data_IF_592077682470
#
_entry.id   IF_592077682470
#
_cell.length_a   1.000
_cell.length_b   1.000
_cell.length_c   1.000
_cell.angle_alpha   90.00
_cell.angle_beta   90.00
_cell.angle_gamma   90.00
#
_symmetry.space_group_name_H-M   'P 1'
#
loop_
_entity.id
_entity.type
_entity.pdbx_description
1 polymer ?
#
# COMPACT_ATOMS: atom_id res chain seq x y z
N UNK A 1 -32.63 -13.33 18.64
CA UNK A 1 -32.25 -11.83 19.19
C UNK A 1 -30.71 -12.19 18.72
N UNK A 2 -29.90 -12.40 17.46
CA UNK A 2 -28.81 -12.42 16.92
C UNK A 2 -28.44 -10.74 16.52
N UNK A 3 -28.05 -9.89 17.48
CA UNK A 3 -27.19 -8.41 17.22
C UNK A 3 -25.51 -8.82 17.34
N UNK A 4 -25.17 -8.19 16.79
CA UNK A 4 -23.56 -6.92 17.40
C UNK A 4 -22.55 -8.33 17.63
N UNK A 5 -21.94 -8.98 16.41
CA UNK A 5 -21.07 -9.78 16.35
C UNK A 5 -20.18 -9.02 15.29
N UNK A 6 -20.89 -8.01 14.52
CA UNK A 6 -20.22 -6.80 13.76
C UNK A 6 -19.37 -6.21 13.69
N UNK A 7 -19.51 -5.58 14.85
CA UNK A 7 -18.77 -3.89 15.29
C UNK A 7 -17.72 -4.52 15.64
N UNK A 8 -17.04 -5.92 16.41
CA UNK A 8 -15.88 -5.99 16.92
C UNK A 8 -14.48 -5.85 16.54
N UNK A 9 -14.81 -6.73 14.69
CA UNK A 9 -14.07 -6.80 13.96
C UNK A 9 -13.55 -5.56 12.91
N UNK A 10 -14.09 -4.39 12.75
CA UNK A 10 -14.41 -3.43 11.97
C UNK A 10 -12.68 -2.88 13.26
N UNK A 11 -13.32 -2.71 14.44
CA UNK A 11 -11.89 -1.79 15.29
C UNK A 11 -10.35 -2.56 14.75
N UNK A 12 -10.64 -3.86 15.00
CA UNK A 12 -9.01 -4.76 14.41
C UNK A 12 -8.47 -4.86 13.24
N UNK A 13 -9.60 -4.19 12.05
CA UNK A 13 -8.75 -3.81 10.64
C UNK A 13 -8.50 -2.45 10.95
N UNK A 14 -8.35 -1.52 11.38
CA UNK A 14 -7.72 -0.19 11.32
C UNK A 14 -6.57 -0.21 12.87
N UNK A 15 -6.77 -1.04 13.90
CA UNK A 15 -5.36 -1.36 14.27
C UNK A 15 -4.21 -1.87 13.97
N UNK A 16 -4.56 -2.94 13.09
CA UNK A 16 -3.45 -3.63 11.84
C UNK A 16 -2.80 -2.57 11.19
N UNK A 17 -3.45 -1.78 10.60
CA UNK A 17 -2.44 -0.47 10.20
C UNK A 17 -1.87 -0.05 11.07
N UNK A 18 -2.16 1.03 12.01
CA UNK A 18 -2.28 1.20 13.50
C UNK A 18 -0.75 0.69 14.17
N UNK A 19 -0.63 -0.14 14.16
CA UNK A 19 0.33 -1.22 14.14
C UNK A 19 1.78 -1.32 13.79
N UNK A 20 1.35 -1.22 11.80
CA UNK A 20 2.82 -1.16 11.29
C UNK A 20 2.99 0.64 11.03
N UNK A 21 2.50 1.52 11.39
CA UNK A 21 2.86 2.93 11.13
C UNK A 21 3.34 2.77 12.96
N UNK A 22 3.20 2.40 14.04
CA UNK A 22 3.51 2.74 15.25
C UNK A 22 5.30 1.81 15.45
N UNK A 23 5.11 0.63 14.63
CA UNK A 23 6.13 -0.16 14.96
C UNK A 23 7.51 0.38 13.97
N UNK A 24 7.35 1.99 13.56
CA UNK A 24 8.43 2.56 12.78
C UNK A 24 9.15 3.48 13.88
N UNK A 25 8.27 3.65 15.32
CA UNK A 25 8.88 4.27 15.94
C UNK A 25 9.35 4.30 17.11
N UNK A 26 10.29 4.58 17.38
CA UNK A 26 11.34 4.01 18.85
C UNK A 26 10.45 4.28 20.17
N UNK A 27 11.36 3.27 20.60
CA UNK A 27 11.04 2.74 22.05
C UNK A 27 9.96 3.78 23.19
N UNK A 28 10.01 4.80 23.02
CA UNK A 28 9.49 5.98 23.90
C UNK A 28 7.80 6.31 23.53
N UNK A 29 7.52 5.79 22.75
CA UNK A 29 5.83 5.94 21.94
C UNK A 29 5.32 4.73 22.73
N UNK A 30 5.99 3.17 22.79
CA UNK A 30 5.08 2.53 23.17
C UNK A 30 4.30 1.99 24.58
N UNK A 31 4.72 2.90 25.14
CA UNK A 31 4.25 2.77 26.78
C UNK A 31 3.03 3.68 26.94
N UNK A 32 3.20 5.10 26.16
CA UNK A 32 1.66 5.28 25.78
C UNK A 32 0.62 4.59 25.55
N UNK A 33 0.81 3.87 24.69
CA UNK A 33 -0.56 3.23 23.83
C UNK A 33 -0.81 1.88 24.53
N UNK A 34 -0.37 1.71 25.63
CA UNK A 34 -0.99 0.28 26.26
C UNK A 34 -1.96 1.57 27.36
N UNK A 35 -1.46 2.28 27.97
CA UNK A 35 -2.44 3.04 28.38
C UNK A 35 -4.05 3.72 28.41
N UNK A 36 -3.51 3.84 26.83
CA UNK A 36 -4.85 4.35 25.36
C UNK A 36 -5.75 2.71 25.87
N UNK A 37 -5.17 1.74 25.59
CA UNK A 37 -6.00 0.76 25.19
C UNK A 37 -7.27 0.53 26.46
N UNK A 38 -7.00 0.89 27.55
CA UNK A 38 -8.02 0.75 28.57
C UNK A 38 -9.14 2.17 28.81
N UNK A 39 -8.66 2.80 27.89
CA UNK A 39 -9.65 4.16 27.91
C UNK A 39 -10.96 3.84 26.77
N UNK A 40 -10.22 3.44 25.50
CA UNK A 40 -10.98 2.99 24.57
C UNK A 40 -12.72 2.34 25.05
N UNK A 41 -12.11 1.14 25.45
CA UNK A 41 -13.08 0.32 26.36
C UNK A 41 -14.06 1.21 26.98
N UNK A 42 -13.42 2.10 28.16
CA UNK A 42 -14.53 3.04 28.64
C UNK A 42 -15.52 3.91 27.95
N UNK A 43 -15.85 3.52 26.99
CA UNK A 43 -16.46 4.94 26.14
C UNK A 43 -17.40 4.04 25.50
N UNK A 44 -17.97 2.91 26.00
CA UNK A 44 -19.39 2.42 24.99
C UNK A 44 -20.80 2.70 26.30
N UNK A 45 -21.45 3.65 26.40
CA UNK A 45 -22.80 3.34 26.76
C UNK A 45 -23.18 4.11 25.39
N UNK A 46 -24.62 3.57 25.09
CA UNK A 46 -25.73 4.20 24.13
C UNK A 46 -26.57 5.95 24.68
N UNK A 47 -26.55 7.00 23.93
CA UNK A 47 -27.45 7.68 24.46
C UNK A 47 -28.49 7.61 23.33
N UNK A 48 -29.84 7.42 24.11
CA UNK A 48 -31.10 7.45 22.82
C UNK A 48 -31.31 9.39 22.25
N UNK A 49 -31.92 8.91 21.41
CA UNK A 49 -32.36 10.20 20.80
C UNK A 49 -33.53 11.23 21.79
N UNK A 50 -33.54 12.57 20.85
CA UNK A 50 -34.38 13.25 21.51
C UNK A 50 -33.89 14.46 22.44
N UNK A 51 -33.22 15.69 22.27
CA UNK A 51 -34.48 17.04 22.99
C UNK A 51 -33.01 18.22 22.16
N UNK A 52 -33.59 19.01 21.74
CA UNK A 52 -33.02 20.31 21.10
C UNK A 52 -32.64 21.33 22.71
N UNK A 53 -31.33 21.10 22.88
CA UNK A 53 -31.37 22.30 23.76
C UNK A 53 -29.75 23.05 23.28
N UNK A 54 -30.28 24.26 23.03
CA UNK A 54 -28.92 24.93 22.77
C UNK A 54 -28.41 25.42 24.63
N UNK A 55 -27.00 25.21 24.22
CA UNK A 55 -26.31 25.32 25.17
C UNK A 55 -24.31 25.59 24.94
N UNK A 56 -23.95 26.55 24.86
CA UNK A 56 -23.02 27.20 24.83
C UNK A 56 -22.10 26.47 26.26
N UNK A 57 -21.27 25.61 25.58
CA UNK A 57 -19.72 25.82 26.55
C UNK A 57 -18.63 25.25 26.15
N UNK A 58 -17.23 26.05 25.32
CA UNK A 58 -16.29 26.06 24.92
C UNK A 58 -15.53 24.67 26.06
N UNK A 59 -14.54 24.53 25.52
CA UNK A 59 -13.58 23.47 26.21
C UNK A 59 -13.62 22.20 26.93
N UNK A 60 -13.41 21.01 25.41
CA UNK A 60 -13.36 20.12 25.96
C UNK A 60 -12.17 20.03 24.06
N UNK A 61 -10.79 20.35 23.90
CA UNK A 61 -10.31 20.29 22.54
C UNK A 61 -10.45 19.18 22.22
N UNK A 62 -11.15 18.57 21.15
CA UNK A 62 -11.13 17.20 20.73
C UNK A 62 -9.77 16.95 19.50
N UNK A 63 -9.38 16.07 20.03
CA UNK A 63 -7.77 15.75 19.53
C UNK A 63 -7.82 16.09 18.46
N UNK A 64 -9.02 15.56 17.49
CA UNK A 64 -9.13 16.06 15.97
C UNK A 64 -8.49 17.57 16.17
N UNK A 65 -9.24 18.92 16.39
CA UNK A 65 -8.58 20.07 16.38
C UNK A 65 -6.95 20.00 16.29
N UNK A 66 -6.08 19.62 16.70
CA UNK A 66 -4.92 19.26 16.74
C UNK A 66 -4.12 19.29 15.31
N UNK A 67 -5.15 18.46 14.74
CA UNK A 67 -4.81 17.93 13.24
C UNK A 67 -4.66 19.43 12.29
N UNK A 68 -6.29 20.22 12.93
CA UNK A 68 -5.99 21.99 11.71
C UNK A 68 -4.64 22.37 12.14
N UNK A 69 -3.74 22.03 12.88
CA UNK A 69 -2.87 22.76 13.43
C UNK A 69 -1.42 23.34 12.45
N UNK A 70 -1.87 21.70 11.66
CA UNK A 70 -0.43 21.57 10.56
C UNK A 70 -1.23 21.75 9.26
N UNK A 71 -2.33 21.44 8.79
CA UNK A 71 -3.23 21.51 7.29
C UNK A 71 -4.28 22.08 7.50
N UNK A 72 -4.97 22.86 6.81
CA UNK A 72 -6.18 22.90 6.90
C UNK A 72 -6.95 24.26 7.58
N UNK A 73 -5.70 25.36 7.67
CA UNK A 73 -5.87 26.21 8.60
C UNK A 73 -7.22 27.66 7.63
N UNK A 74 -6.54 27.12 6.23
CA UNK A 74 -7.98 27.97 5.91
C UNK A 74 -9.43 27.51 5.46
N UNK A 75 -8.97 26.28 6.09
CA UNK A 75 -10.49 26.01 5.87
C UNK A 75 -11.49 25.83 6.93
N UNK A 76 -12.92 26.62 6.02
CA UNK A 76 -14.07 27.01 6.29
C UNK A 76 -14.24 25.88 8.06
N UNK A 77 -15.71 26.24 8.96
CA UNK A 77 -15.95 25.33 9.57
C UNK A 77 -16.22 23.56 9.31
N UNK A 78 -17.48 24.44 8.23
CA UNK A 78 -18.30 23.10 7.62
C UNK A 78 -16.60 22.08 6.77
N UNK A 79 -16.15 22.76 5.98
CA UNK A 79 -15.07 21.81 5.48
C UNK A 79 -14.19 21.16 6.51
N UNK A 80 -13.69 22.08 7.00
CA UNK A 80 -13.29 20.86 8.70
C UNK A 80 -13.61 19.68 9.07
N UNK A 81 -15.13 19.85 9.22
CA UNK A 81 -16.12 18.86 9.91
C UNK A 81 -16.10 18.19 8.64
N UNK A 82 -16.08 18.06 7.33
CA UNK A 82 -16.11 16.44 6.65
C UNK A 82 -14.64 16.55 6.08
N UNK A 83 -13.66 17.14 6.16
CA UNK A 83 -11.99 16.57 6.71
C UNK A 83 -12.12 15.76 7.59
N UNK A 84 -12.53 16.21 8.86
CA UNK A 84 -12.40 15.35 9.60
C UNK A 84 -13.02 14.33 9.74
N UNK A 85 -14.31 13.77 9.31
CA UNK A 85 -14.95 13.15 9.09
C UNK A 85 -13.88 11.95 8.17
N UNK A 86 -13.89 12.38 7.02
CA UNK A 86 -12.95 11.35 5.92
C UNK A 86 -11.61 11.09 7.11
N UNK A 87 -10.88 11.60 7.38
CA UNK A 87 -9.83 11.34 7.78
C UNK A 87 -9.80 10.42 9.05
N UNK A 88 -11.24 10.85 9.89
CA UNK A 88 -11.34 9.14 10.79
C UNK A 88 -11.65 7.61 10.03
N UNK A 89 -12.41 8.44 9.30
CA UNK A 89 -12.82 7.08 8.19
C UNK A 89 -11.24 6.47 7.74
N UNK A 90 -10.75 6.98 6.99
CA UNK A 90 -9.23 6.54 5.73
C UNK A 90 -8.03 6.41 6.41
N UNK A 91 -8.18 7.20 7.50
CA UNK A 91 -6.95 7.40 8.41
C UNK A 91 -5.73 8.31 7.68
N UNK A 92 -6.12 8.83 6.59
CA UNK A 92 -5.85 10.25 5.72
C UNK A 92 -6.73 11.14 5.52
N UNK A 93 -6.33 12.47 4.92
CA UNK A 93 -6.77 13.68 4.51
C UNK A 93 -7.84 13.37 3.11
N UNK A 94 -8.41 12.22 3.46
CA UNK A 94 -9.37 11.84 2.02
C UNK A 94 -9.75 13.11 1.07
N UNK A 95 -10.45 14.21 2.63
CA UNK A 95 -10.71 15.40 2.12
C UNK A 95 -9.98 16.04 0.56
N UNK A 96 -8.68 16.25 1.10
CA UNK A 96 -7.34 17.21 0.07
C UNK A 96 -7.73 16.34 -0.88
N UNK A 97 -7.18 14.63 -0.85
CA UNK A 97 -7.32 13.86 -1.64
C UNK A 97 -8.25 13.78 -2.81
N UNK A 98 -9.63 13.94 -2.62
CA UNK A 98 -10.67 14.59 -3.50
C UNK A 98 -10.44 15.80 -4.40
N UNK A 99 -9.34 16.76 -4.03
CA UNK A 99 -9.23 17.57 -4.63
C UNK A 99 -7.60 17.79 -5.45
N UNK A 100 -6.84 16.96 -4.81
CA UNK A 100 -6.24 16.23 -5.84
C UNK A 100 -6.08 15.56 -7.37
N UNK A 101 -5.78 16.32 -8.85
CA UNK A 101 -5.82 15.86 -10.22
C UNK A 101 -5.31 14.21 -9.44
N UNK A 102 -6.29 13.40 -10.61
CA UNK A 102 -5.66 11.88 -10.59
C UNK A 102 -4.33 11.77 -11.19
N UNK A 103 -3.72 13.10 -12.01
CA UNK A 103 -2.76 13.06 -12.92
C UNK A 103 -1.86 13.72 -12.46
N UNK A 104 -1.70 14.35 -10.71
CA UNK A 104 -0.80 15.71 -10.67
C UNK A 104 0.82 14.83 -11.02
N UNK A 105 1.68 15.94 -11.26
CA UNK A 105 2.62 16.02 -11.13
C UNK A 105 4.00 15.25 -10.05
N UNK A 106 4.75 14.08 -10.23
CA UNK A 106 5.09 13.36 -9.38
C UNK A 106 6.73 13.78 -9.18
N UNK A 107 7.48 14.03 -8.02
CA UNK A 107 8.96 14.21 -7.91
C UNK A 107 9.64 13.16 -8.44
N UNK A 108 10.71 13.05 -9.69
CA UNK A 108 11.61 12.42 -9.53
C UNK A 108 12.81 12.25 -8.48
N UNK A 109 12.62 11.38 -7.76
CA UNK A 109 13.25 11.45 -6.23
C UNK A 109 14.15 10.06 -6.29
N UNK A 110 14.73 9.65 -7.72
CA UNK A 110 15.12 8.59 -8.05
C UNK A 110 17.20 9.21 -8.12
N UNK A 111 17.67 8.19 -7.16
CA UNK A 111 19.15 8.04 -6.88
C UNK A 111 19.88 8.50 -8.35
N UNK A 112 20.96 9.49 -8.45
CA UNK A 112 21.21 10.15 -9.51
C UNK A 112 21.96 8.54 -10.36
N UNK A 113 22.34 8.39 -11.35
CA UNK A 113 22.49 7.71 -12.35
C UNK A 113 21.18 6.74 -13.03
N UNK A 114 20.36 6.61 -11.97
CA UNK A 114 19.10 6.11 -12.45
C UNK A 114 18.16 6.28 -13.71
N UNK A 115 18.70 7.97 -13.44
CA UNK A 115 17.60 8.47 -15.34
C UNK A 115 19.06 8.11 -16.66
N UNK A 116 19.88 7.95 -16.52
CA UNK A 116 20.81 7.45 -17.35
C UNK A 116 20.78 6.02 -17.64
N UNK A 117 20.33 4.90 -16.90
CA UNK A 117 20.01 3.80 -17.22
C UNK A 117 19.51 3.43 -18.74
N UNK A 118 19.84 2.32 -19.33
CA UNK A 118 19.21 1.85 -20.27
C UNK A 118 18.63 0.51 -20.25
N UNK A 119 17.57 -0.14 -20.41
CA UNK A 119 17.37 -1.55 -20.09
C UNK A 119 16.39 -1.68 -21.49
N UNK A 120 16.88 -3.31 -21.42
CA UNK A 120 16.54 -4.08 -22.72
C UNK A 120 15.17 -3.72 -23.57
N UNK A 121 15.16 -3.77 -24.42
CA UNK A 121 13.72 -3.51 -25.62
C UNK A 121 12.58 -4.80 -25.40
N UNK A 122 13.08 -5.71 -25.01
CA UNK A 122 12.22 -7.36 -24.99
C UNK A 122 12.14 -7.60 -23.82
N UNK A 123 12.01 -6.27 -22.76
CA UNK A 123 10.94 -7.17 -21.88
C UNK A 123 9.53 -7.78 -21.31
N UNK A 124 9.90 -8.38 -20.36
CA UNK A 124 8.18 -9.14 -20.18
C UNK A 124 6.99 -8.40 -19.69
N UNK A 125 5.97 -8.81 -20.31
CA UNK A 125 4.73 -7.55 -20.15
C UNK A 125 4.49 -8.10 -18.51
N UNK A 126 3.47 -7.52 -17.71
CA UNK A 126 3.35 -7.33 -16.72
C UNK A 126 1.52 -7.28 -16.45
N UNK A 127 1.30 -7.77 -15.22
CA UNK A 127 0.03 -7.62 -14.72
C UNK A 127 -0.48 -6.95 -13.67
N UNK A 128 -0.53 -5.84 -13.50
CA UNK A 128 -1.01 -5.09 -11.83
C UNK A 128 -1.91 -5.18 -11.36
N UNK A 129 -1.92 -5.48 -10.13
CA UNK A 129 -3.23 -6.09 -9.19
C UNK A 129 -3.01 -5.21 -8.05
N UNK A 130 -3.86 -4.23 -7.59
CA UNK A 130 -4.51 -3.41 -6.74
C UNK A 130 -5.65 -4.30 -5.79
N UNK A 131 -5.15 -4.41 -4.34
CA UNK A 131 -6.08 -4.94 -3.41
C UNK A 131 -6.76 -3.78 -2.38
N UNK A 132 -7.85 -3.40 -2.69
CA UNK A 132 -8.59 -2.84 -1.59
C UNK A 132 -9.95 -3.42 -0.39
N UNK A 133 -10.02 -2.75 0.16
CA UNK A 133 -11.11 -2.45 0.90
C UNK A 133 -11.80 -0.96 1.46
N UNK A 134 -12.90 -0.28 1.08
CA UNK A 134 -13.29 0.75 1.27
C UNK A 134 -12.04 1.85 1.05
N UNK A 135 -11.32 1.88 0.11
CA UNK A 135 -10.43 2.41 0.16
C UNK A 135 -11.08 4.08 -1.10
N UNK A 136 -10.35 5.21 -0.34
CA UNK A 136 -10.91 6.45 -0.94
C UNK A 136 -10.98 6.33 -2.12
N UNK A 137 -11.81 6.50 -3.29
CA UNK A 137 -11.92 6.46 -4.77
C UNK A 137 -11.08 7.21 -5.56
N UNK A 138 -10.57 8.49 -5.05
CA UNK A 138 -9.47 9.83 -5.31
C UNK A 138 -8.28 9.10 -4.95
N UNK A 139 -8.18 7.99 -4.42
CA UNK A 139 -6.95 7.29 -4.24
C UNK A 139 -6.45 6.25 -5.14
N UNK A 140 -7.55 5.33 -5.06
CA UNK A 140 -7.63 4.44 -5.69
C UNK A 140 -7.32 4.73 -7.14
N UNK A 141 -8.35 5.45 -8.04
CA UNK A 141 -7.87 6.32 -9.41
C UNK A 141 -6.68 6.51 -9.73
N UNK A 142 -6.06 7.42 -8.86
CA UNK A 142 -4.89 7.76 -8.70
C UNK A 142 -3.62 6.96 -8.96
N UNK A 143 -3.83 5.83 -8.45
CA UNK A 143 -2.86 4.69 -8.45
C UNK A 143 -3.21 3.98 -9.62
N UNK A 144 -4.51 3.84 -9.99
CA UNK A 144 -5.08 3.18 -11.53
C UNK A 144 -4.22 4.42 -12.81
N UNK A 145 -4.67 5.59 -12.52
CA UNK A 145 -4.23 6.82 -13.71
C UNK A 145 -2.73 6.72 -13.73
N UNK A 146 -1.97 6.68 -12.45
CA UNK A 146 -0.66 6.86 -12.54
C UNK A 146 0.22 5.68 -13.22
N UNK A 147 -0.29 4.56 -12.67
CA UNK A 147 0.52 3.36 -13.36
C UNK A 147 -0.14 3.19 -15.01
N UNK A 148 -1.17 3.65 -15.22
CA UNK A 148 -1.44 3.94 -16.85
C UNK A 148 -0.22 4.78 -17.24
N UNK A 149 -0.43 5.94 -17.24
CA UNK A 149 0.85 7.50 -17.60
C UNK A 149 2.01 6.87 -17.67
N UNK A 150 2.21 6.13 -16.74
CA UNK A 150 4.03 5.82 -15.87
C UNK A 150 4.79 4.83 -16.62
N UNK A 151 3.70 3.78 -17.09
CA UNK A 151 4.33 2.31 -17.44
C UNK A 151 4.48 2.20 -19.41
N UNK A 152 5.52 2.06 -19.58
CA UNK A 152 4.98 2.03 -21.55
C UNK A 152 4.18 0.54 -21.78
N UNK A 153 3.08 1.53 -22.17
CA UNK A 153 2.13 0.22 -22.95
C UNK A 153 2.41 -0.76 -23.72
N UNK A 154 3.51 -1.21 -24.20
CA UNK A 154 4.27 -2.77 -24.35
C UNK A 154 3.83 -3.33 -23.54
N UNK A 155 4.46 -2.56 -22.14
CA UNK A 155 4.46 -3.36 -21.14
C UNK A 155 3.80 -3.73 -20.07
N UNK A 156 2.68 -2.69 -20.03
CA UNK A 156 1.36 -3.26 -19.27
C UNK A 156 0.40 -3.92 -20.04
N UNK A 157 0.07 -5.39 -19.34
CA UNK A 157 -0.70 -6.21 -20.25
C UNK A 157 -2.43 -5.63 -19.85
N UNK A 158 -2.58 -5.50 -18.32
CA UNK A 158 -3.92 -5.34 -17.85
C UNK A 158 -3.00 -4.67 -16.18
N UNK A 159 -4.76 -4.43 -16.06
CA UNK A 159 -4.97 -4.06 -14.32
C UNK A 159 -6.13 -4.32 -13.81
N UNK A 160 -5.75 -5.51 -12.42
CA UNK A 160 -6.65 -6.10 -11.64
C UNK A 160 -7.05 -5.28 -10.82
N UNK A 161 -8.23 -5.10 -10.38
CA UNK A 161 -8.54 -5.02 -9.57
C UNK A 161 -9.72 -5.62 -8.05
N UNK A 162 -8.81 -6.10 -7.10
CA UNK A 162 -9.00 -7.18 -6.36
C UNK A 162 -10.48 -6.22 -4.91
N UNK A 163 -11.81 -6.12 -5.06
CA UNK A 163 -12.50 -5.85 -3.90
C UNK A 163 -12.33 -6.52 -3.49
N UNK A 164 -12.17 -6.44 -1.46
CA UNK A 164 -12.34 -7.42 -0.42
C UNK A 164 -13.83 -7.07 0.09
N UNK A 165 -14.68 -6.79 -0.58
CA UNK A 165 -16.25 -6.87 -0.01
C UNK A 165 -16.16 -5.19 0.54
N UNK A 166 -15.57 -4.00 -0.14
CA UNK A 166 -16.39 -2.96 -0.22
C UNK A 166 -17.50 -2.71 0.35
N UNK A 167 -17.98 -1.57 0.29
CA UNK A 167 -19.53 -1.03 0.28
C UNK A 167 -20.08 -0.41 -1.20
N UNK A 168 -21.26 -0.41 -1.12
CA UNK A 168 -21.94 -0.71 -2.08
C UNK A 168 -21.78 1.27 -3.06
N UNK A 169 -21.24 2.34 -2.43
CA UNK A 169 -21.46 3.33 -3.04
C UNK A 169 -19.72 3.40 -3.91
N UNK A 170 -18.40 3.11 -3.48
CA UNK A 170 -17.38 2.68 -4.12
C UNK A 170 -17.66 1.86 -5.55
N UNK A 171 -18.73 0.91 -5.31
CA UNK A 171 -18.61 -0.69 -6.43
C UNK A 171 -19.34 0.35 -7.39
N UNK A 172 -20.42 1.06 -7.15
CA UNK A 172 -20.98 1.94 -8.54
C UNK A 172 -20.11 2.57 -9.24
N UNK A 173 -19.20 3.57 -8.26
CA UNK A 173 -18.41 4.71 -9.35
C UNK A 173 -17.16 4.04 -9.62
N UNK A 174 -16.74 3.22 -8.60
CA UNK A 174 -15.86 2.22 -10.11
C UNK A 174 -15.89 1.66 -11.10
N UNK A 175 -16.98 0.76 -10.99
CA UNK A 175 -17.52 0.14 -12.02
C UNK A 175 -17.59 1.57 -13.87
N UNK A 176 -17.99 2.76 -13.34
CA UNK A 176 -17.87 3.65 -14.52
C UNK A 176 -17.06 4.08 -14.79
N UNK A 177 -15.92 4.09 -13.94
CA UNK A 177 -14.93 4.06 -14.24
C UNK A 177 -13.86 2.86 -15.06
N UNK A 178 -13.84 1.83 -14.86
CA UNK A 178 -13.55 0.65 -15.40
C UNK A 178 -14.41 0.27 -16.99
N UNK A 179 -15.76 1.00 -17.40
CA UNK A 179 -15.99 1.01 -18.52
C UNK A 179 -15.13 2.28 -19.15
N UNK A 180 -15.70 3.09 -18.61
CA UNK A 180 -14.46 4.24 -19.32
C UNK A 180 -13.06 3.86 -19.80
N UNK A 181 -12.60 3.33 -18.66
CA UNK A 181 -11.11 2.85 -19.32
C UNK A 181 -10.91 1.73 -20.32
N UNK A 182 -11.97 0.80 -20.15
CA UNK A 182 -12.29 -0.66 -21.05
C UNK A 182 -12.55 -0.29 -22.64
N UNK A 183 -13.00 1.00 -22.55
CA UNK A 183 -13.61 1.98 -23.57
C UNK A 183 -12.84 2.21 -24.55
N UNK A 184 -11.42 3.17 -23.80
CA UNK A 184 -10.10 3.74 -24.23
C UNK A 184 -9.29 2.78 -24.82
N UNK A 185 -9.14 1.53 -23.84
CA UNK A 185 -7.80 1.25 -23.61
C UNK A 185 -8.14 -0.71 -24.26
N UNK A 186 -9.58 -1.00 -24.53
CA UNK A 186 -9.50 -2.16 -25.17
C UNK A 186 -10.28 -2.80 -23.91
N UNK A 187 -11.47 -3.84 -24.38
CA UNK A 187 -12.29 -5.18 -23.60
C UNK A 187 -11.14 -5.03 -23.13
N UNK A 188 -11.52 -5.95 -21.08
CA UNK A 188 -10.64 -6.31 -20.53
C UNK A 188 -9.72 -5.57 -19.99
N UNK A 189 -8.77 -4.89 -20.12
CA UNK A 189 -7.48 -3.87 -19.88
C UNK A 189 -7.48 -3.91 -18.43
N UNK A 190 -9.12 -3.14 -17.53
CA UNK A 190 -9.34 -3.12 -16.43
C UNK A 190 -10.00 -4.12 -16.75
N UNK A 191 -9.83 -5.17 -15.10
CA UNK A 191 -10.66 -6.45 -14.70
C UNK A 191 -11.20 -6.01 -13.14
N UNK A 192 -11.84 -6.43 -12.62
CA UNK A 192 -12.75 -6.27 -11.40
C UNK A 192 -13.05 -7.67 -10.62
N UNK A 193 -12.08 -8.00 -9.56
CA UNK A 193 -12.59 -9.49 -9.04
C UNK A 193 -13.59 -8.77 -7.47
N UNK A 194 -14.22 -9.45 -7.63
CA UNK A 194 -15.49 -9.11 -6.26
C UNK A 194 -15.39 -10.11 -4.97
N UNK A 195 -15.01 -10.43 -3.93
CA UNK A 195 -14.86 -10.93 -2.90
C UNK A 195 -16.63 -10.78 -2.50
N UNK A 196 -17.18 -12.20 -2.08
CA UNK A 196 -18.68 -12.32 -1.56
C UNK A 196 -18.75 -11.61 -0.05
N UNK A 197 -17.44 -12.31 1.00
CA UNK A 197 -16.87 -12.14 1.62
C UNK A 197 -15.96 -10.97 1.67
N UNK A 198 -15.57 -10.40 3.46
CA UNK A 198 -13.82 -10.31 3.32
C UNK A 198 -13.04 -11.56 3.57
N UNK A 199 -12.25 -11.64 3.24
CA UNK A 199 -11.16 -13.17 3.10
C UNK A 199 -9.86 -12.34 3.13
N UNK A 200 -9.52 -11.11 3.39
CA UNK A 200 -8.40 -10.48 3.41
C UNK A 200 -6.92 -10.11 2.39
N UNK A 201 -5.77 -9.55 2.47
CA UNK A 201 -5.41 -9.01 1.98
C UNK A 201 -4.55 -10.39 1.70
N UNK A 202 -4.15 -11.12 2.06
CA UNK A 202 -3.27 -12.72 1.45
C UNK A 202 -4.64 -13.14 0.32
N UNK A 203 -5.54 -13.55 0.79
CA UNK A 203 -6.61 -14.45 -0.23
C UNK A 203 -6.72 -13.36 -1.27
N UNK A 204 -6.71 -12.35 -1.47
CA UNK A 204 -6.98 -11.17 -2.46
C UNK A 204 -5.89 -10.59 -3.32
N UNK A 205 -4.19 -11.09 -2.85
CA UNK A 205 -3.18 -11.08 -3.43
C UNK A 205 -3.22 -12.55 -4.30
N UNK A 206 -3.52 -13.59 -4.23
CA UNK A 206 -4.02 -14.93 -4.42
C UNK A 206 -5.13 -14.95 -5.63
N UNK A 207 -6.14 -14.23 -5.76
CA UNK A 207 -7.64 -13.80 -6.23
C UNK A 207 -7.11 -13.12 -7.01
N UNK A 208 -6.63 -12.09 -6.94
CA UNK A 208 -6.22 -11.35 -8.22
C UNK A 208 -4.55 -12.18 -9.36
N UNK A 209 -4.16 -12.96 -8.09
CA UNK A 209 -2.96 -13.76 -9.22
C UNK A 209 -3.47 -14.55 -10.39
N UNK A 210 -4.74 -15.24 -9.59
CA UNK A 210 -5.22 -16.17 -10.51
C UNK A 210 -5.98 -15.82 -11.60
N UNK A 211 -6.64 -14.52 -12.09
CA UNK A 211 -6.86 -14.05 -13.20
C UNK A 211 -6.28 -13.29 -14.23
N UNK A 212 -4.56 -12.95 -13.12
CA UNK A 212 -3.53 -12.99 -14.52
C UNK A 212 -3.15 -13.10 -15.36
N UNK A 213 -2.72 -12.83 -16.17
CA UNK A 213 -2.60 -13.28 -17.61
C UNK A 213 -1.13 -13.00 -18.28
N UNK A 214 -0.34 -11.75 -17.60
CA UNK A 214 0.88 -11.62 -17.86
C UNK A 214 1.79 -12.35 -17.49
N UNK A 215 3.01 -12.89 -18.28
CA UNK A 215 4.22 -13.09 -17.34
C UNK A 215 4.51 -13.02 -15.94
N UNK A 216 4.52 -11.59 -16.04
CA UNK A 216 4.39 -10.93 -14.69
C UNK A 216 3.91 -10.10 -13.50
N UNK A 217 3.43 -10.75 -12.80
CA UNK A 217 2.37 -9.91 -12.10
C UNK A 217 2.90 -9.21 -10.97
N UNK A 218 2.30 -7.99 -10.72
CA UNK A 218 2.53 -6.72 -9.69
C UNK A 218 1.89 -6.74 -8.76
N UNK A 219 2.37 -7.37 -7.45
CA UNK A 219 1.03 -6.94 -6.47
C UNK A 219 1.15 -5.59 -5.73
N UNK A 220 0.42 -4.47 -5.62
CA UNK A 220 0.19 -3.03 -5.00
C UNK A 220 -0.95 -3.39 -4.17
N UNK A 221 -0.89 -2.30 -3.16
CA UNK A 221 -1.65 -2.13 -2.53
C UNK A 221 -2.19 -1.01 -3.41
N UNK A 222 -3.53 -0.56 -2.76
CA UNK A 222 -4.41 0.39 -3.54
C UNK A 222 -4.14 1.92 -3.18
N UNK A 223 -2.95 2.36 -2.38
CA UNK A 223 -2.84 3.74 -2.46
C UNK A 223 -1.40 3.96 -2.60
N UNK A 224 -1.24 3.92 -4.09
CA UNK A 224 0.52 4.32 -4.36
C UNK A 224 0.44 5.49 -5.45
N UNK A 225 1.53 5.78 -5.74
CA UNK A 225 1.81 6.49 -6.92
C UNK A 225 2.96 6.15 -7.72
N UNK A 226 2.77 5.90 -9.06
CA UNK A 226 4.18 5.26 -9.15
C UNK A 226 5.17 6.26 -10.17
N UNK A 227 6.33 6.67 -9.62
CA UNK A 227 7.42 7.21 -10.54
C UNK A 227 7.89 6.94 -11.90
N UNK A 228 8.22 7.74 -12.77
CA UNK A 228 8.53 7.44 -13.97
C UNK A 228 9.96 6.57 -14.02
N UNK A 229 9.18 5.56 -15.06
CA UNK A 229 10.44 4.70 -15.22
C UNK A 229 10.45 3.28 -14.34
N UNK A 230 9.80 3.33 -13.68
CA UNK A 230 9.45 2.37 -12.81
C UNK A 230 9.44 1.01 -12.67
N UNK A 231 8.89 0.51 -13.74
CA UNK A 231 8.67 -1.16 -14.13
C UNK A 231 10.00 -1.15 -14.77
N UNK A 232 10.58 -1.20 -15.48
CA UNK A 232 11.41 -1.33 -16.54
C UNK A 232 13.03 -1.73 -15.34
N UNK A 233 13.03 -1.35 -14.73
CA UNK A 233 14.23 -1.96 -13.98
C UNK A 233 14.13 -3.27 -13.14
N UNK A 234 12.85 -3.30 -13.01
CA UNK A 234 11.59 -4.06 -12.08
C UNK A 234 11.90 -5.57 -13.27
N UNK A 235 11.18 -5.33 -13.93
CA UNK A 235 11.57 -6.08 -14.91
C UNK A 235 12.72 -7.28 -15.53
N UNK A 236 13.45 -6.05 -15.44
CA UNK A 236 14.96 -5.96 -16.10
C UNK A 236 15.38 -7.12 -14.75
N UNK A 237 15.48 -7.02 -13.80
CA UNK A 237 15.81 -7.89 -12.53
C UNK A 237 14.98 -9.28 -13.11
N UNK A 238 14.19 -9.27 -13.32
CA UNK A 238 13.15 -10.41 -13.39
C UNK A 238 13.08 -11.48 -14.68
N UNK A 239 13.86 -10.67 -15.59
CA UNK A 239 14.10 -10.86 -17.28
C UNK A 239 15.54 -11.81 -16.72
N UNK A 240 16.26 -11.24 -15.70
CA UNK A 240 17.36 -11.80 -15.88
C UNK A 240 17.41 -13.43 -14.91
N UNK A 241 16.74 -13.49 -14.45
CA UNK A 241 16.78 -14.38 -13.44
C UNK A 241 14.76 -14.45 -12.69
N UNK A 242 14.09 -15.19 -13.44
CA UNK A 242 12.77 -15.42 -13.26
C UNK A 242 12.37 -15.79 -11.71
N UNK A 243 13.31 -16.54 -11.03
CA UNK A 243 13.25 -16.63 -9.48
C UNK A 243 13.27 -15.43 -8.98
N UNK A 244 13.78 -14.48 -8.91
CA UNK A 244 13.76 -12.96 -8.18
C UNK A 244 12.02 -12.60 -8.02
N UNK A 245 12.09 -12.20 -6.47
CA UNK A 245 10.82 -11.62 -6.15
C UNK A 245 11.39 -9.75 -6.09
N UNK A 246 11.09 -8.82 -6.53
CA UNK A 246 11.47 -7.59 -6.47
C UNK A 246 10.34 -6.74 -6.00
N UNK A 247 10.87 -6.10 -4.57
CA UNK A 247 10.00 -4.90 -4.08
C UNK A 247 10.47 -3.51 -4.81
N UNK A 248 9.47 -2.89 -5.64
CA UNK A 248 10.22 -1.26 -5.16
C UNK A 248 10.99 -0.56 -4.26
N UNK A 249 11.55 0.75 -4.50
CA UNK A 249 11.95 1.38 -3.63
C UNK A 249 10.71 2.47 -3.48
N UNK A 250 10.37 2.65 -2.26
CA UNK A 250 8.82 3.41 -1.48
C UNK A 250 9.12 4.53 -1.27
N UNK A 251 8.69 5.86 -1.67
CA UNK A 251 9.12 6.76 -0.82
C UNK A 251 7.23 7.50 -0.39
N UNK A 252 7.58 8.00 0.74
CA UNK A 252 6.47 8.76 1.45
C UNK A 252 5.58 9.32 1.16
N UNK A 253 4.01 8.90 0.63
CA UNK A 253 3.23 9.78 0.52
C UNK A 253 2.72 10.47 1.98
N UNK A 254 2.64 12.00 2.43
CA UNK A 254 2.30 12.20 3.57
C UNK A 254 0.75 12.20 3.61
N UNK A 255 0.58 11.68 4.79
CA UNK A 255 -1.38 11.16 4.99
C UNK A 255 -1.78 12.06 5.00
N UNK A 256 -1.06 14.17 5.95
CA UNK A 256 -2.27 15.11 5.79
C UNK A 256 -2.01 15.78 4.16
N UNK A 257 -0.76 16.16 3.86
CA UNK A 257 -0.83 17.28 2.75
C UNK A 257 -0.27 16.22 1.26
N UNK A 258 -0.25 14.91 1.36
CA UNK A 258 -0.09 13.64 -0.11
C UNK A 258 1.05 14.81 -0.52
N UNK A 259 1.91 15.13 0.25
CA UNK A 259 3.38 15.58 -0.47
C UNK A 259 3.99 14.15 -0.62
N UNK A 260 5.24 14.28 -1.27
CA UNK A 260 5.70 12.86 -1.52
C UNK A 260 7.32 13.32 -1.30
N UNK A 261 7.79 12.49 0.14
CA UNK A 261 9.20 12.54 0.90
C UNK A 261 9.73 11.46 0.53
N UNK A 262 11.12 11.88 0.08
CA UNK A 262 11.89 10.80 -0.55
C UNK A 262 12.19 9.78 0.84
N UNK A 263 12.41 8.64 0.76
CA UNK A 263 12.48 7.85 1.82
C UNK A 263 14.07 7.14 1.96
N UNK A 264 14.63 7.17 2.83
CA UNK A 264 16.31 6.36 2.57
C UNK A 264 15.99 5.07 1.78
N UNK A 265 17.02 4.81 1.11
CA UNK A 265 17.47 3.16 0.96
C UNK A 265 17.88 2.29 1.73
N UNK A 266 16.52 1.46 1.87
CA UNK A 266 16.92 0.08 2.94
C UNK A 266 16.72 -1.18 2.61
N UNK A 267 17.50 -1.87 2.92
CA UNK A 267 16.98 -3.69 3.09
C UNK A 267 15.80 -3.77 3.61
N UNK A 268 15.06 -4.77 3.45
CA UNK A 268 13.86 -5.30 4.25
C UNK A 268 14.18 -6.45 5.22
N UNK A 269 13.60 -6.47 6.20
CA UNK A 269 13.91 -7.58 7.12
C UNK A 269 13.13 -8.03 8.42
N UNK A 270 13.37 -8.45 9.62
CA UNK A 270 12.30 -9.08 10.41
C UNK A 270 13.00 -8.87 11.68
N UNK A 271 12.74 -8.32 12.83
CA UNK A 271 12.89 -8.59 14.32
C UNK A 271 12.53 -10.48 14.77
N UNK A 272 13.10 -10.70 15.86
CA UNK A 272 12.65 -11.83 16.90
C UNK A 272 11.33 -12.26 16.67
N UNK A 273 10.27 -11.29 17.03
CA UNK A 273 9.05 -11.04 16.82
C UNK A 273 8.24 -11.47 16.20
N UNK A 274 8.95 -10.88 14.79
CA UNK A 274 8.66 -11.32 13.43
C UNK A 274 8.33 -9.71 13.08
N UNK A 275 8.18 -8.84 13.52
CA UNK A 275 7.95 -7.66 12.71
C UNK A 275 8.89 -7.13 11.62
N UNK A 276 8.19 -6.85 10.99
CA UNK A 276 9.36 -6.31 9.51
C UNK A 276 9.89 -4.71 9.91
N UNK A 277 10.95 -5.20 9.43
CA UNK A 277 11.97 -3.61 9.75
C UNK A 277 12.55 -3.11 8.46
N UNK A 278 12.94 -1.61 8.88
CA UNK A 278 13.57 -1.34 7.41
C UNK A 278 15.21 -1.72 8.37
N UNK A 279 16.12 -2.01 7.54
CA UNK A 279 17.58 -2.61 7.77
C UNK A 279 18.72 -1.38 6.94
N UNK A 280 19.46 -0.93 7.78
CA UNK A 280 20.79 -0.65 6.59
C UNK A 280 21.30 -1.54 6.15
N UNK A 281 21.32 -1.06 4.60
CA UNK A 281 22.08 -2.35 3.49
C UNK A 281 23.21 -2.49 3.73
N UNK A 282 23.79 -3.35 3.42
CA UNK A 282 24.91 -4.33 3.75
C UNK A 282 26.13 -3.31 3.61
N UNK A 283 27.24 -3.50 4.45
CA UNK A 283 28.48 -2.84 4.47
C UNK A 283 29.03 -2.95 2.48
N UNK A 284 28.64 -4.55 2.38
CA UNK A 284 29.09 -4.70 0.66
C UNK A 284 28.44 -3.67 0.23
N UNK A 285 27.12 -3.83 -0.05
CA UNK A 285 26.72 -2.80 -1.01
C UNK A 285 26.96 -1.27 -0.94
N UNK A 286 27.74 -1.21 0.62
CA UNK A 286 28.03 0.51 0.25
C UNK A 286 29.48 0.90 -0.45
N UNK A 287 29.90 -0.31 -0.64
CA UNK A 287 31.76 -0.43 -1.06
C UNK A 287 31.00 -0.36 -2.55
N UNK A 288 30.10 -0.75 -3.20
CA UNK A 288 30.11 -0.66 -4.61
C UNK A 288 29.97 0.92 -4.95
N UNK A 289 29.51 1.60 -4.14
CA UNK A 289 30.01 3.27 -4.57
C UNK A 289 28.48 3.36 -5.35
N UNK A 290 27.51 2.60 -5.72
CA UNK A 290 26.56 2.32 -6.75
C UNK A 290 25.05 2.06 -5.95
N UNK A 291 24.43 3.92 -6.11
CA UNK A 291 23.31 3.91 -5.57
C UNK A 291 22.12 3.11 -6.66
N UNK A 292 22.33 2.75 -7.61
CA UNK A 292 21.26 2.26 -8.60
C UNK A 292 21.25 0.57 -8.50
N UNK A 293 22.41 0.32 -7.43
CA UNK A 293 22.27 -1.33 -7.65
C UNK A 293 21.37 -1.94 -6.37
N UNK A 294 21.08 -2.88 -6.79
CA UNK A 294 19.58 -3.13 -6.17
C UNK A 294 19.88 -4.21 -4.63
N UNK A 295 18.99 -4.05 -4.03
CA UNK A 295 19.70 -4.13 -2.34
C UNK A 295 18.73 -5.48 -1.80
N UNK A 296 19.72 -6.13 -1.25
CA UNK A 296 19.74 -7.73 -1.06
C UNK A 296 18.72 -7.56 -0.10
N UNK A 297 17.09 -7.97 0.43
CA UNK A 297 16.56 -7.83 1.35
C UNK A 297 16.84 -9.22 2.19
N UNK A 298 16.47 -9.56 3.52
CA UNK A 298 15.66 -10.58 3.68
C UNK A 298 14.10 -11.12 4.26
N UNK A 299 13.69 -9.81 4.03
CA UNK A 299 12.08 -10.07 3.68
C UNK A 299 11.35 -9.02 2.44
N UNK A 300 10.36 -9.19 2.55
CA UNK A 300 9.43 -8.44 1.47
C UNK A 300 8.49 -7.45 2.04
N UNK A 301 8.46 -6.10 2.15
CA UNK A 301 7.71 -5.42 3.16
C UNK A 301 6.87 -4.57 1.99
N UNK A 302 5.36 -4.96 1.80
CA UNK A 302 4.43 -4.51 1.14
C UNK A 302 4.37 -4.97 0.15
N UNK A 303 4.73 -4.24 -1.17
CA UNK A 303 4.19 -4.25 -2.49
C UNK A 303 5.86 -5.01 -3.59
N UNK A 304 5.26 -6.01 -3.72
CA UNK A 304 6.34 -6.91 -4.83
C UNK A 304 5.76 -7.42 -6.35
N UNK A 305 6.52 -7.21 -7.17
CA UNK A 305 6.39 -8.13 -8.51
C UNK A 305 7.64 -9.24 -8.60
N UNK A 306 6.70 -10.10 -9.32
CA UNK A 306 7.27 -11.84 -9.36
C UNK A 306 6.81 -12.45 -11.25
N UNK A 307 7.98 -12.98 -11.43
CA UNK A 307 7.40 -13.83 -12.42
C UNK A 307 6.12 -14.79 -11.66
N UNK A 308 4.72 -14.87 -12.70
CA UNK A 308 3.54 -15.64 -12.69
C UNK A 308 3.55 -16.56 -12.12
N UNK A 309 4.70 -17.92 -12.90
CA UNK A 309 4.59 -19.45 -12.81
C UNK A 309 5.44 -19.77 -11.83
N UNK A 310 6.86 -18.91 -11.52
CA UNK A 310 7.39 -19.01 -10.39
C UNK A 310 6.78 -18.55 -8.71
N UNK A 311 5.74 -17.58 -8.79
CA UNK A 311 4.99 -17.52 -7.89
C UNK A 311 4.27 -19.09 -7.68
N UNK A 312 3.87 -19.47 -8.53
CA UNK A 312 3.03 -20.71 -8.28
C UNK A 312 3.96 -22.09 -7.85
N UNK A 313 4.31 -21.74 -8.30
CA UNK A 313 5.73 -22.77 -7.94
C UNK A 313 6.20 -22.77 -6.99
N UNK A 314 6.45 -21.97 -6.24
CA UNK A 314 6.83 -21.71 -4.63
C UNK A 314 5.56 -21.65 -3.93
N UNK A 315 4.55 -21.74 -4.09
CA UNK A 315 3.38 -22.35 -3.80
C UNK A 315 2.52 -21.00 -3.58
N UNK A 316 2.74 -19.70 -3.92
CA UNK A 316 1.79 -18.61 -3.76
C UNK A 316 2.44 -17.94 -2.44
N UNK A 317 0.95 -17.38 -1.48
CA UNK A 317 1.13 -17.06 -0.23
C UNK A 317 0.31 -18.00 0.22
N UNK A 318 0.13 -18.44 1.70
CA UNK A 318 -0.35 -18.75 2.34
C UNK A 318 -1.47 -18.90 2.46
N UNK A 319 -2.64 -19.04 2.17
CA UNK A 319 -4.33 -18.98 2.32
C UNK A 319 -4.84 -19.58 3.28
N UNK A 320 -4.11 -20.38 4.17
CA UNK A 320 -4.23 -20.72 5.71
C UNK A 320 -4.04 -19.35 6.28
N UNK A 321 -3.26 -18.20 6.33
CA UNK A 321 -3.09 -17.09 7.03
C UNK A 321 -4.95 -16.15 6.65
N UNK A 322 -5.20 -15.78 8.00
CA UNK A 322 -6.22 -14.76 7.65
C UNK A 322 -5.75 -13.15 7.79
N UNK A 323 -6.74 -13.00 7.01
CA UNK A 323 -6.65 -10.81 6.87
C UNK A 323 -5.44 -10.64 6.66
N UNK A 324 -3.87 -10.31 7.36
CA UNK A 324 -2.96 -9.32 7.23
C UNK A 324 -1.92 -9.83 8.48
N UNK A 325 -0.82 -9.97 8.06
CA UNK A 325 0.22 -10.32 8.66
C UNK A 325 1.14 -11.57 8.76
N UNK A 326 2.54 -11.34 8.97
CA UNK A 326 3.28 -13.01 8.61
C UNK A 326 3.91 -12.87 7.27
N UNK A 327 3.02 -12.80 5.98
CA UNK A 327 2.84 -13.34 4.56
C UNK A 327 4.06 -12.59 4.67
N UNK A 328 4.48 -11.61 4.85
CA UNK A 328 5.84 -10.79 4.13
C UNK A 328 7.09 -11.57 4.69
N UNK A 329 6.94 -11.96 6.29
CA UNK A 329 8.12 -12.67 6.22
C UNK A 329 8.04 -13.93 6.00
N UNK A 330 7.32 -14.64 6.22
CA UNK A 330 7.24 -15.96 4.90
C UNK A 330 7.38 -16.40 3.91
N UNK A 331 7.27 -15.40 3.13
CA UNK A 331 7.51 -15.08 2.01
C UNK A 331 8.92 -14.98 1.57
N UNK A 332 9.79 -14.62 2.06
CA UNK A 332 10.90 -14.18 2.64
C UNK A 332 11.66 -14.98 2.87
N UNK A 333 11.19 -15.91 3.72
CA UNK A 333 11.97 -17.04 4.28
C UNK A 333 11.93 -18.11 3.23
N UNK A 334 10.76 -17.99 2.43
CA UNK A 334 10.82 -19.27 1.61
C UNK A 334 11.38 -18.74 0.31
N UNK A 335 11.56 -17.90 -0.23
CA UNK A 335 12.26 -17.31 -1.61
C UNK A 335 13.76 -17.82 -1.15
N UNK A 336 14.17 -17.46 0.28
CA UNK A 336 15.30 -17.90 0.18
C UNK A 336 15.99 -19.26 0.41
N UNK A 337 14.91 -20.18 1.22
CA UNK A 337 15.24 -21.47 1.33
C UNK A 337 15.49 -22.27 0.55
N UNK A 338 14.33 -22.12 -0.71
CA UNK A 338 14.06 -22.98 -2.23
C UNK A 338 15.30 -23.08 -2.95
N UNK A 339 16.30 -21.31 -2.57
CA UNK A 339 17.27 -21.31 -3.56
C UNK A 339 18.52 -21.91 -2.93
N UNK A 340 19.41 -22.67 -3.83
CA UNK A 340 20.06 -23.96 -3.52
C UNK A 340 21.54 -22.61 -3.54
N UNK A 341 22.81 -23.42 -3.24
CA UNK A 341 24.03 -23.28 -2.40
C UNK A 341 24.55 -21.59 -1.84
N UNK A 342 25.27 -21.44 -1.27
CA UNK A 342 25.28 -20.22 -0.47
C UNK A 342 25.83 -18.89 -1.16
N UNK A 343 26.38 -19.29 -2.37
CA UNK A 343 26.89 -18.18 -3.51
C UNK A 343 25.77 -17.87 -4.45
N UNK A 344 24.63 -18.32 -4.33
CA UNK A 344 23.63 -18.00 -5.56
C UNK A 344 22.67 -17.88 -5.13
N UNK A 345 22.32 -17.72 -3.82
CA UNK A 345 21.08 -17.27 -2.95
C UNK A 345 19.96 -15.77 -3.44
N UNK A 346 19.17 -16.43 -4.38
CA UNK A 346 18.17 -15.54 -4.89
C UNK A 346 17.27 -14.84 -3.62
N UNK A 347 17.64 -13.66 -3.80
CA UNK A 347 17.03 -12.95 -2.84
C UNK A 347 15.72 -12.08 -3.27
N UNK A 348 15.06 -11.61 -2.24
CA UNK A 348 13.89 -10.34 -2.48
C UNK A 348 14.86 -9.12 -2.84
N UNK A 349 14.66 -8.55 -3.57
CA UNK A 349 15.37 -7.47 -3.96
C UNK A 349 14.72 -6.18 -3.93
N UNK A 350 15.59 -5.02 -3.32
CA UNK A 350 14.87 -3.51 -3.58
C UNK A 350 15.09 -3.29 -4.68
N UNK A 351 14.50 -2.55 -5.50
CA UNK A 351 15.50 -1.95 -7.08
C UNK A 351 15.07 -0.50 -6.47
N UNK A 352 15.77 0.41 -6.18
CA UNK A 352 16.11 1.89 -5.85
C UNK A 352 15.52 2.86 -7.31
N UNK A 353 15.88 2.10 -8.67
CA UNK A 353 15.50 2.93 -9.65
C UNK A 353 13.92 2.57 -9.65
N UNK A 354 13.57 1.91 -9.37
CA UNK A 354 11.55 1.57 -9.27
C UNK A 354 11.35 1.74 -8.35
N UNK A 355 10.73 3.35 -8.35
CA UNK A 355 10.13 4.15 -7.21
C UNK A 355 8.70 4.01 -7.41
N UNK A 356 8.11 3.93 -6.45
CA UNK A 356 6.75 4.18 -6.19
C UNK A 356 6.89 4.66 -4.73
N UNK A 357 5.71 5.96 -4.98
CA UNK A 357 5.81 6.58 -3.41
C UNK A 357 3.98 5.82 -3.12
N UNK A 358 3.96 5.68 -1.76
CA UNK A 358 2.79 4.88 -1.16
C UNK A 358 2.38 5.93 0.44
N UNK A 359 1.41 5.96 0.56
CA UNK A 359 0.81 6.56 1.73
C UNK A 359 0.67 5.71 3.29
N UNK A 360 1.31 6.19 3.87
CA UNK A 360 1.21 5.31 5.37
C UNK A 360 -0.16 5.82 6.01
N UNK A 361 -0.99 5.28 6.11
CA UNK A 361 -2.54 5.27 6.93
C UNK A 361 -1.93 5.75 8.74
N UNK A 362 -2.27 7.10 9.11
CA UNK A 362 -2.42 7.64 10.24
C UNK A 362 -2.99 7.76 10.95
N UNK A 363 -3.65 6.51 11.75
CA UNK A 363 -4.62 6.48 12.64
C UNK A 363 -4.42 7.71 13.69
N UNK A 364 -4.85 8.99 14.33
CA UNK A 364 -4.91 9.51 15.29
C UNK A 364 -4.94 8.89 16.68
N UNK A 365 -3.78 9.56 17.55
CA UNK A 365 -3.42 9.26 18.94
C UNK A 365 -4.93 10.09 19.73
#
# INVERSE_FOLDING_TARGET
>A
MEASLIELKDIYFFSSQFLTAAACMGKYVVQNCLDFFLVCVSAETPLKDGEEAASSSDSAADPASSLFNHWGRDLGPESRRVALKKFRYFGYNGYLSDRISLTRPIPDLRPDGCRNMSYSSDLPQLSVIFIFVNEALSVLLRSVHTVIQRTPSYLLKEIILVDDNSNMELKEHLQSFVDETNAQHGPGFVKVVRHAKQEGLIRSRVSGWRVATAPVVALFDAHVEFNTGWAEPILQRIKEDRTRVVSPSFDNIKYDTFEIEEYPLSAQGFDWELWCRYLNPPKSWWMLRNHTAPIRSPALIGCFVVDRKYFEEIGLLDEGMEIYGGENVELGIRVRRISAPEDVRNLCCMVPSGKVSCSHCHCLN
#
